data_IF_095517986716
#
_entry.id   IF_095517986716
#
_cell.length_a   1.000
_cell.length_b   1.000
_cell.length_c   1.000
_cell.angle_alpha   90.00
_cell.angle_beta   90.00
_cell.angle_gamma   90.00
#
_symmetry.space_group_name_H-M   'P 1'
#
loop_
_entity.id
_entity.type
_entity.pdbx_description
1 polymer ?
#
# COMPACT_ATOMS: atom_id res chain seq x y z
N UNK A 1 20.77 27.02 16.79
CA UNK A 1 20.27 25.37 17.09
C UNK A 1 18.78 25.51 16.03
N UNK A 2 18.41 25.03 15.20
CA UNK A 2 16.94 25.22 14.90
C UNK A 2 16.46 23.85 15.77
N UNK A 3 14.85 23.96 15.53
CA UNK A 3 13.36 23.59 15.84
C UNK A 3 14.24 21.80 15.56
N UNK A 4 14.47 21.65 14.06
CA UNK A 4 14.97 20.55 13.38
C UNK A 4 15.64 19.59 14.34
N UNK A 5 16.91 20.44 14.79
CA UNK A 5 18.66 19.90 15.41
C UNK A 5 18.41 19.56 16.41
N UNK A 6 17.02 20.14 17.42
CA UNK A 6 16.76 20.12 18.76
C UNK A 6 16.00 18.94 18.59
N UNK A 7 15.08 18.57 17.63
CA UNK A 7 14.23 17.30 17.61
C UNK A 7 15.38 16.21 17.18
N UNK A 8 16.23 16.56 16.75
CA UNK A 8 17.06 15.19 16.55
C UNK A 8 18.25 14.81 17.09
N UNK A 9 18.53 15.77 18.38
CA UNK A 9 19.14 15.69 19.33
C UNK A 9 18.08 15.08 20.08
N UNK A 10 16.66 14.87 20.21
CA UNK A 10 16.01 14.33 21.84
C UNK A 10 15.90 13.08 20.70
N UNK A 11 15.73 12.99 19.65
CA UNK A 11 15.93 11.29 18.91
C UNK A 11 16.91 10.51 19.28
N UNK A 12 18.41 11.05 19.03
CA UNK A 12 19.42 10.67 20.03
C UNK A 12 19.37 10.15 21.27
N UNK A 13 18.70 10.94 21.97
CA UNK A 13 19.11 10.92 23.81
C UNK A 13 17.76 9.99 23.92
N UNK A 14 16.41 9.76 23.01
CA UNK A 14 15.31 8.92 23.91
C UNK A 14 14.95 7.73 22.79
N UNK A 15 15.83 7.93 21.47
CA UNK A 15 14.97 6.51 21.06
C UNK A 15 15.90 5.03 21.46
N UNK A 16 15.63 4.25 20.79
CA UNK A 16 16.54 2.74 21.10
C UNK A 16 17.61 3.04 20.25
N UNK A 17 18.77 2.23 20.73
CA UNK A 17 20.26 2.43 19.69
C UNK A 17 19.51 1.45 18.62
N UNK A 18 18.60 1.26 18.45
CA UNK A 18 18.70 0.20 17.29
C UNK A 18 17.72 0.99 16.28
N UNK A 19 17.20 2.27 16.31
CA UNK A 19 16.31 2.80 15.92
C UNK A 19 16.85 3.84 14.69
N UNK A 20 16.39 4.63 13.63
CA UNK A 20 16.63 4.99 12.69
C UNK A 20 16.96 6.15 13.34
N UNK A 21 17.88 7.44 12.84
CA UNK A 21 17.19 8.52 13.98
C UNK A 21 17.34 9.19 12.48
N UNK A 22 16.75 10.32 12.31
CA UNK A 22 16.33 10.88 11.29
C UNK A 22 17.85 11.87 11.17
N UNK A 23 18.90 12.31 11.77
CA UNK A 23 20.30 12.84 11.26
C UNK A 23 20.95 12.08 10.68
N UNK A 24 20.70 10.44 11.23
CA UNK A 24 21.61 9.40 10.05
C UNK A 24 20.97 9.27 8.31
N UNK A 25 20.23 9.92 8.21
CA UNK A 25 19.69 9.74 6.88
C UNK A 25 20.20 9.77 5.73
N UNK A 26 20.50 8.96 4.85
CA UNK A 26 21.00 8.58 3.27
C UNK A 26 20.51 10.00 2.66
N UNK A 27 19.28 10.12 2.98
CA UNK A 27 19.17 11.75 2.20
C UNK A 27 18.42 11.37 0.75
N UNK A 28 18.35 11.73 -0.05
CA UNK A 28 17.65 11.97 -1.39
C UNK A 28 18.13 12.10 -2.94
N UNK A 29 17.75 11.49 -3.79
CA UNK A 29 18.59 11.61 -4.85
C UNK A 29 18.23 13.15 -4.78
N UNK A 30 17.67 14.12 -5.10
CA UNK A 30 17.74 15.36 -5.44
C UNK A 30 18.02 16.43 -4.24
N UNK A 31 19.04 17.03 -4.15
CA UNK A 31 19.65 18.13 -3.38
C UNK A 31 18.52 19.10 -3.19
N UNK A 32 18.12 18.83 -1.71
CA UNK A 32 17.37 20.29 -1.22
C UNK A 32 17.33 20.64 0.04
N UNK A 33 17.13 22.49 0.15
CA UNK A 33 17.49 22.75 1.29
C UNK A 33 17.03 22.16 2.72
N UNK A 34 17.90 21.75 3.54
CA UNK A 34 16.61 21.31 5.13
C UNK A 34 16.00 22.44 5.98
N UNK A 35 14.74 21.70 6.24
CA UNK A 35 13.82 22.68 6.65
C UNK A 35 14.29 23.05 8.63
N UNK A 36 13.90 24.34 8.86
CA UNK A 36 14.74 24.47 10.06
C UNK A 36 13.36 23.75 11.29
N UNK A 37 12.08 23.13 10.81
CA UNK A 37 11.45 22.85 12.07
C UNK A 37 11.14 21.14 11.85
N UNK A 38 10.73 20.89 10.57
CA UNK A 38 10.80 19.13 10.64
C UNK A 38 11.73 18.61 9.86
N UNK A 39 11.87 17.53 10.31
CA UNK A 39 12.78 16.17 10.14
C UNK A 39 12.59 15.70 9.00
N UNK A 40 13.67 15.15 8.47
CA UNK A 40 13.79 14.27 7.01
C UNK A 40 12.26 13.71 6.87
N UNK A 41 12.26 12.82 7.45
CA UNK A 41 11.03 11.87 7.85
C UNK A 41 9.34 12.29 8.04
N UNK A 42 9.84 13.23 8.58
CA UNK A 42 8.37 14.29 8.92
C UNK A 42 8.39 15.30 7.34
N UNK A 43 9.20 15.74 7.06
CA UNK A 43 8.60 16.12 5.42
C UNK A 43 8.65 15.24 4.58
N UNK A 44 9.41 13.79 4.46
CA UNK A 44 8.54 12.60 3.76
C UNK A 44 7.09 12.59 3.72
N UNK A 45 6.72 12.66 5.30
CA UNK A 45 4.88 12.45 5.79
C UNK A 45 4.43 12.87 4.92
N UNK A 46 4.96 14.26 5.17
CA UNK A 46 3.80 15.28 4.85
C UNK A 46 3.64 15.54 2.96
N UNK A 47 4.66 15.38 2.28
CA UNK A 47 4.78 14.81 0.75
C UNK A 47 3.92 14.10 0.53
N UNK A 48 3.63 12.44 1.32
CA UNK A 48 2.66 11.59 0.88
C UNK A 48 1.77 11.79 0.89
N UNK A 49 1.24 12.16 2.22
CA UNK A 49 -0.38 12.79 2.42
C UNK A 49 -0.74 13.54 1.61
N UNK A 50 0.03 14.34 1.17
CA UNK A 50 -0.27 15.71 -0.23
C UNK A 50 -0.15 15.28 -1.17
N UNK A 51 -0.26 13.88 -1.39
CA UNK A 51 0.29 13.35 -2.91
C UNK A 51 -1.63 13.13 -3.57
N UNK A 52 -1.49 13.25 -4.79
CA UNK A 52 -2.56 12.85 -5.61
C UNK A 52 -2.72 11.11 -5.72
N UNK A 53 -1.38 10.30 -5.20
CA UNK A 53 -1.53 8.88 -5.28
C UNK A 53 -2.37 8.38 -3.55
N UNK A 54 -2.34 9.31 -2.77
CA UNK A 54 -2.40 8.80 -1.12
C UNK A 54 -4.03 9.19 -1.33
N UNK A 55 -4.35 10.74 -1.96
CA UNK A 55 -5.72 10.92 -2.17
C UNK A 55 -7.19 9.98 -2.43
N UNK A 56 -6.19 9.41 -3.60
CA UNK A 56 -7.23 7.92 -4.45
C UNK A 56 -7.10 6.83 -3.70
N UNK A 57 -6.54 6.70 -3.01
CA UNK A 57 -6.99 5.75 -1.76
C UNK A 57 -8.12 5.30 -1.04
N UNK A 58 -8.98 6.16 -1.24
CA UNK A 58 -9.97 6.90 -0.37
C UNK A 58 -11.06 5.90 -1.33
N UNK A 59 -11.08 5.76 -2.62
CA UNK A 59 -11.89 5.12 -3.18
C UNK A 59 -11.11 4.13 -4.29
N UNK A 60 -10.42 3.16 -3.77
CA UNK A 60 -9.69 2.20 -4.50
C UNK A 60 -10.44 0.61 -3.23
N UNK A 61 -10.76 -0.42 -3.52
CA UNK A 61 -11.09 -1.46 -2.93
C UNK A 61 -9.81 -1.78 -2.04
N UNK A 62 -10.32 -2.50 -1.11
CA UNK A 62 -9.23 -3.19 -0.12
C UNK A 62 -9.34 -4.78 -0.19
N UNK A 63 -10.44 -5.44 -0.17
CA UNK A 63 -10.87 -6.64 -0.38
C UNK A 63 -11.45 -6.77 -1.22
N UNK A 64 -12.80 -6.66 -0.54
CA UNK A 64 -14.44 -7.47 -1.53
C UNK A 64 -14.79 -5.82 -2.60
N UNK A 65 -14.88 -6.28 -3.62
CA UNK A 65 -15.17 -5.69 -4.82
C UNK A 65 -16.35 -4.65 -4.29
N UNK A 66 -16.72 -3.53 -3.97
CA UNK A 66 -17.54 -2.96 -4.38
C UNK A 66 -18.82 -3.15 -3.46
N UNK A 67 -18.05 -3.47 -2.18
CA UNK A 67 -19.68 -4.10 -1.22
C UNK A 67 -20.37 -2.97 -0.91
N UNK A 68 -22.07 -3.37 -1.40
CA UNK A 68 -23.10 -2.18 -0.84
C UNK A 68 -22.85 -1.63 0.42
N UNK A 69 -22.75 -0.44 0.72
CA UNK A 69 -22.71 0.20 2.10
C UNK A 69 -21.81 1.22 2.97
N UNK A 70 -21.59 2.05 3.49
CA UNK A 70 -20.87 3.20 4.17
C UNK A 70 -19.79 2.19 5.03
N UNK A 71 -19.58 1.28 5.07
CA UNK A 71 -18.86 0.66 6.25
C UNK A 71 -17.52 -0.65 6.04
N UNK A 72 -17.98 -0.50 4.97
CA UNK A 72 -16.50 -1.36 4.42
C UNK A 72 -15.05 -0.30 4.13
N UNK A 73 -14.27 -1.19 4.85
CA UNK A 73 -12.82 -0.56 4.52
C UNK A 73 -12.51 -0.13 2.92
N UNK A 74 -11.67 0.87 2.64
CA UNK A 74 -11.09 1.65 1.48
C UNK A 74 -9.73 1.50 1.81
N UNK A 75 -8.86 1.37 0.50
CA UNK A 75 -6.99 1.08 1.04
C UNK A 75 -6.79 2.85 1.98
N UNK A 76 -7.28 3.66 1.84
CA UNK A 76 -6.98 4.60 3.09
C UNK A 76 -7.35 4.62 4.57
N UNK A 77 -8.44 3.93 4.95
CA UNK A 77 -8.80 3.17 6.10
C UNK A 77 -8.14 2.38 6.60
N UNK A 78 -7.80 1.17 5.73
CA UNK A 78 -6.46 0.12 5.97
C UNK A 78 -4.77 0.56 6.10
N UNK A 79 -4.45 2.01 5.29
CA UNK A 79 -3.27 2.32 5.80
C UNK A 79 -3.38 3.32 6.83
N UNK A 80 -4.48 3.72 7.09
CA UNK A 80 -4.52 4.71 8.67
C UNK A 80 -4.34 3.51 9.52
N UNK A 81 -5.22 2.80 9.54
CA UNK A 81 -4.72 1.48 9.96
C UNK A 81 -3.33 0.60 10.67
N UNK A 82 -2.95 0.12 9.38
CA UNK A 82 -1.17 -0.15 9.17
C UNK A 82 -0.74 0.74 10.41
N UNK A 83 -0.57 2.13 9.89
CA UNK A 83 0.08 2.75 10.34
C UNK A 83 -0.24 3.31 11.87
N UNK A 84 -1.34 3.52 12.17
CA UNK A 84 -1.83 3.14 13.96
C UNK A 84 -1.11 2.04 14.32
N UNK A 85 -1.29 0.69 13.65
CA UNK A 85 -0.23 0.00 14.70
C UNK A 85 1.00 -0.37 14.28
N UNK A 86 1.70 -0.08 13.67
CA UNK A 86 2.81 0.27 13.04
C UNK A 86 3.47 1.01 14.21
N UNK A 87 2.92 2.39 14.53
CA UNK A 87 3.29 3.34 14.86
C UNK A 87 3.40 2.85 16.63
N UNK A 88 2.22 2.03 16.83
CA UNK A 88 2.17 1.82 18.56
C UNK A 88 3.52 0.87 19.02
N UNK A 89 4.01 0.27 17.61
CA UNK A 89 4.89 -1.24 17.72
C UNK A 89 6.27 0.04 18.10
N UNK A 90 6.27 1.25 17.01
CA UNK A 90 7.41 1.74 16.78
C UNK A 90 7.58 2.68 18.10
N UNK A 91 6.58 2.98 18.82
CA UNK A 91 6.93 4.51 20.51
C UNK A 91 7.05 3.22 21.50
N UNK A 92 6.56 2.06 21.84
CA UNK A 92 6.63 0.95 22.63
C UNK A 92 7.73 0.41 22.50
N UNK A 93 8.77 0.54 21.11
CA UNK A 93 10.06 0.11 21.15
C UNK A 93 11.05 1.23 20.94
N UNK A 94 10.77 2.26 21.31
CA UNK A 94 11.23 3.46 21.02
C UNK A 94 12.15 3.38 19.88
N UNK A 95 11.55 3.23 18.82
CA UNK A 95 11.74 3.53 17.21
C UNK A 95 11.09 4.77 16.63
N UNK A 96 11.92 5.63 15.86
CA UNK A 96 11.64 6.26 15.14
C UNK A 96 10.23 6.77 14.12
N UNK A 97 9.10 7.03 14.99
CA UNK A 97 7.59 7.14 14.46
C UNK A 97 7.64 7.43 13.41
N UNK A 98 7.98 9.15 12.65
CA UNK A 98 8.10 9.41 12.01
C UNK A 98 8.56 8.94 9.95
N UNK A 99 9.84 7.95 10.62
CA UNK A 99 9.83 7.21 9.90
C UNK A 99 9.18 6.00 9.55
N UNK A 100 8.42 5.55 10.51
CA UNK A 100 7.69 4.52 10.37
C UNK A 100 6.50 5.04 9.82
N UNK A 101 5.43 6.16 9.95
CA UNK A 101 4.46 6.61 9.60
C UNK A 101 4.52 7.05 8.45
N UNK A 102 5.93 7.41 7.75
CA UNK A 102 5.86 8.02 6.39
C UNK A 102 6.17 6.50 5.69
N UNK A 103 6.61 5.75 5.86
CA UNK A 103 6.40 4.27 5.37
C UNK A 103 5.16 3.61 5.25
N UNK A 104 4.73 3.54 6.34
CA UNK A 104 3.04 3.35 6.55
C UNK A 104 1.79 3.55 5.65
N UNK A 105 2.02 5.24 5.34
CA UNK A 105 1.51 6.22 4.34
C UNK A 105 1.73 6.11 3.21
N UNK A 106 2.91 5.32 2.83
CA UNK A 106 3.46 5.50 1.10
C UNK A 106 3.34 3.60 0.87
N UNK A 107 3.28 2.97 1.59
CA UNK A 107 3.35 1.18 1.22
C UNK A 107 2.49 1.25 0.21
N UNK A 108 1.17 1.68 -0.06
CA UNK A 108 0.27 1.10 -1.11
C UNK A 108 -0.50 2.01 -2.02
N UNK A 109 0.39 2.89 -2.30
CA UNK A 109 0.34 4.04 -2.92
C UNK A 109 0.30 3.66 -4.36
N UNK A 110 1.20 2.64 -5.07
CA UNK A 110 1.01 1.75 -5.94
C UNK A 110 -0.39 1.03 -6.92
N UNK A 111 -0.63 0.66 -5.92
CA UNK A 111 -2.12 -0.53 -6.08
C UNK A 111 -3.01 0.34 -7.17
N UNK A 112 -3.39 -1.27 -7.27
CA UNK A 112 -4.51 -1.26 -8.68
C UNK A 112 -5.42 -0.81 -8.37
N UNK A 113 -6.83 -0.24 -9.23
CA UNK A 113 -7.94 -0.73 -9.00
C UNK A 113 -8.35 -1.89 -8.66
N UNK A 114 -9.49 -2.06 -7.58
CA UNK A 114 -9.67 -3.33 -7.67
C UNK A 114 -8.74 -4.23 -6.68
N UNK A 115 -7.77 -3.68 -6.13
CA UNK A 115 -6.79 -4.36 -5.28
C UNK A 115 -6.08 -5.88 -5.67
N UNK A 116 -5.81 -6.99 -5.54
CA UNK A 116 -5.38 -7.46 -6.05
C UNK A 116 -5.96 -8.60 -7.22
N UNK A 117 -7.02 -8.61 -7.69
CA UNK A 117 -7.84 -8.40 -8.70
C UNK A 117 -7.09 -7.70 -9.84
N UNK A 118 -7.16 -6.86 -9.65
CA UNK A 118 -6.43 -5.94 -10.64
C UNK A 118 -4.96 -6.13 -10.74
N UNK A 119 -4.45 -5.88 -9.46
CA UNK A 119 -3.08 -6.71 -9.92
C UNK A 119 -2.71 -7.75 -10.46
N UNK A 120 -3.41 -8.82 -10.20
CA UNK A 120 -3.03 -10.03 -11.10
C UNK A 120 -3.54 -9.85 -12.57
N UNK A 121 -4.62 -8.71 -13.22
CA UNK A 121 -5.16 -8.69 -14.23
C UNK A 121 -3.93 -7.89 -15.14
N UNK A 122 -3.04 -6.77 -14.51
CA UNK A 122 -1.92 -5.50 -14.95
C UNK A 122 -0.71 -6.75 -15.01
N UNK A 123 -0.77 -7.80 -13.76
CA UNK A 123 0.55 -8.45 -14.35
C UNK A 123 0.61 -9.45 -15.40
N UNK A 124 -0.63 -10.11 -15.38
CA UNK A 124 -0.91 -10.50 -16.85
C UNK A 124 -0.32 -9.62 -18.61
N UNK A 125 -1.23 -8.97 -18.12
CA UNK A 125 -1.19 -8.28 -19.27
C UNK A 125 0.29 -6.95 -19.82
N UNK A 126 0.71 -6.90 -19.18
CA UNK A 126 2.13 -6.06 -19.04
C UNK A 126 3.01 -7.05 -19.46
N UNK A 127 3.83 -6.84 -20.80
CA UNK A 127 5.07 -7.97 -20.21
C UNK A 127 6.26 -8.07 -19.97
N UNK A 128 6.23 -6.80 -18.79
CA UNK A 128 7.44 -6.68 -18.02
C UNK A 128 6.80 -7.07 -16.28
N UNK A 129 5.28 -7.48 -16.49
CA UNK A 129 4.84 -7.93 -15.36
C UNK A 129 4.12 -6.69 -14.43
N UNK A 130 3.64 -7.24 -12.74
CA UNK A 130 3.19 -6.54 -12.22
C UNK A 130 3.32 -6.30 -11.12
N UNK A 131 3.51 -5.34 -9.99
CA UNK A 131 3.94 -5.35 -8.77
C UNK A 131 3.28 -4.17 -8.06
N UNK A 132 1.88 -4.26 -7.00
CA UNK A 132 1.58 -2.68 -6.36
C UNK A 132 2.98 -2.39 -5.26
N UNK A 133 3.77 -3.12 -5.43
CA UNK A 133 5.34 -2.60 -4.44
C UNK A 133 5.93 -1.99 -5.07
N UNK A 134 6.51 -2.50 -6.07
CA UNK A 134 7.40 -1.47 -7.23
C UNK A 134 6.60 -0.50 -7.63
N UNK A 135 5.51 -0.72 -8.31
CA UNK A 135 4.12 0.45 -8.94
C UNK A 135 4.01 1.88 -7.26
N UNK A 136 4.27 1.39 -6.30
CA UNK A 136 4.35 2.20 -5.00
C UNK A 136 5.63 2.83 -5.32
N UNK A 137 6.85 2.78 -5.45
CA UNK A 137 8.37 3.16 -5.75
C UNK A 137 8.05 3.92 -6.45
N UNK A 138 7.81 3.31 -7.69
CA UNK A 138 7.54 4.09 -8.97
C UNK A 138 6.35 5.66 -8.70
N UNK A 139 5.13 5.43 -8.39
CA UNK A 139 4.38 6.78 -8.11
C UNK A 139 5.33 7.70 -7.07
N UNK A 140 6.12 7.39 -6.36
CA UNK A 140 7.32 8.05 -5.14
C UNK A 140 8.41 8.60 -6.33
N UNK A 141 8.78 7.76 -7.01
CA UNK A 141 10.08 8.20 -7.69
C UNK A 141 9.76 9.24 -8.84
N UNK A 142 8.42 9.06 -9.85
CA UNK A 142 8.07 9.27 -11.24
C UNK A 142 7.05 9.59 -11.27
N UNK A 143 5.73 9.70 -11.03
CA UNK A 143 4.46 9.79 -11.24
C UNK A 143 4.31 11.13 -10.55
N UNK A 144 4.04 11.23 -9.28
CA UNK A 144 4.28 13.04 -8.72
C UNK A 144 4.68 13.54 -9.04
N UNK A 145 3.81 14.61 -9.16
CA UNK A 145 4.38 16.05 -9.12
C UNK A 145 4.87 16.73 -11.31
N UNK A 146 4.13 16.08 -11.78
CA UNK A 146 4.14 15.73 -13.44
C UNK A 146 5.63 15.38 -13.78
N UNK A 147 5.96 14.28 -13.37
CA UNK A 147 7.05 12.95 -13.37
C UNK A 147 8.83 13.35 -12.96
N UNK A 148 8.39 13.89 -11.80
CA UNK A 148 9.43 14.55 -10.64
C UNK A 148 9.57 13.96 -9.45
N UNK A 149 8.54 13.01 -9.30
CA UNK A 149 8.38 12.29 -8.28
C UNK A 149 8.28 13.26 -6.92
N UNK A 150 8.12 12.48 -5.80
CA UNK A 150 8.31 13.18 -4.40
C UNK A 150 9.27 13.66 -3.59
N UNK A 151 10.55 12.96 -4.26
CA UNK A 151 12.14 13.08 -4.11
C UNK A 151 12.26 12.49 -2.18
N UNK A 152 11.04 11.44 -2.13
CA UNK A 152 11.30 10.73 -0.48
C UNK A 152 13.20 10.72 -0.47
N UNK A 153 12.99 10.10 0.84
CA UNK A 153 14.54 9.78 1.49
C UNK A 153 14.92 8.42 1.20
N UNK A 154 15.78 7.91 1.36
CA UNK A 154 16.24 6.27 0.85
C UNK A 154 15.59 5.24 1.74
N UNK A 155 15.51 5.79 2.79
CA UNK A 155 15.06 5.17 4.11
C UNK A 155 13.26 4.61 3.78
N UNK A 156 12.82 5.60 3.38
CA UNK A 156 10.85 5.49 3.32
C UNK A 156 11.09 4.58 2.37
N UNK A 157 11.78 4.96 0.72
CA UNK A 157 11.21 4.06 -0.03
C UNK A 157 11.90 2.86 0.06
N UNK A 158 13.08 2.39 0.58
CA UNK A 158 13.11 1.07 1.12
C UNK A 158 12.27 0.22 2.05
N UNK A 159 11.55 1.12 2.60
CA UNK A 159 10.65 0.71 3.39
C UNK A 159 9.37 0.60 2.73
N UNK A 160 8.69 1.24 1.69
CA UNK A 160 7.94 1.21 0.82
C UNK A 160 7.77 -0.29 0.00
N UNK A 161 9.03 -0.41 -0.50
CA UNK A 161 9.56 -1.12 -1.69
C UNK A 161 9.47 -2.47 -0.79
N UNK A 162 9.98 -2.91 0.52
CA UNK A 162 10.40 -4.13 1.23
C UNK A 162 9.11 -4.31 2.24
N UNK A 163 8.01 -3.78 2.21
CA UNK A 163 6.96 -4.35 3.03
C UNK A 163 5.96 -5.32 2.92
N UNK A 164 6.08 -6.16 1.80
CA UNK A 164 5.53 -7.64 1.66
C UNK A 164 6.56 -8.31 2.40
N UNK A 165 5.72 -9.48 2.74
CA UNK A 165 6.63 -10.46 3.29
C UNK A 165 8.08 -11.08 2.97
N UNK A 166 7.87 -11.45 1.37
CA UNK A 166 9.76 -11.52 0.60
C UNK A 166 9.94 -10.22 0.93
N UNK A 167 9.91 -9.13 1.29
CA UNK A 167 10.91 -8.45 1.51
C UNK A 167 11.57 -8.37 2.61
N UNK A 168 12.61 -7.85 2.54
CA UNK A 168 13.88 -7.67 3.47
C UNK A 168 14.04 -6.08 4.09
N UNK A 169 13.51 -5.59 4.72
CA UNK A 169 13.71 -4.00 5.23
C UNK A 169 14.40 -4.18 5.95
N UNK A 170 15.25 -2.48 5.47
CA UNK A 170 16.84 -1.98 6.45
C UNK A 170 16.84 -2.20 7.55
N UNK A 171 15.74 -1.38 7.77
CA UNK A 171 15.79 -0.54 9.29
C UNK A 171 14.70 -1.31 10.14
N UNK A 172 14.26 -1.33 11.40
CA UNK A 172 12.96 -1.77 12.49
C UNK A 172 11.84 -0.90 12.09
N UNK A 173 11.84 0.24 11.80
CA UNK A 173 10.34 0.76 11.39
C UNK A 173 10.01 0.14 10.39
N UNK A 174 10.80 -0.21 9.50
CA UNK A 174 10.26 -1.00 8.69
C UNK A 174 9.69 -2.36 8.42
N UNK A 175 10.49 -3.15 9.62
CA UNK A 175 9.96 -3.65 9.87
C UNK A 175 8.78 -4.04 10.24
N UNK A 176 8.78 -2.84 11.47
CA UNK A 176 7.00 -2.77 12.12
C UNK A 176 6.37 -2.53 11.01
N UNK A 177 6.41 -1.94 9.94
CA UNK A 177 5.36 -1.47 9.25
C UNK A 177 4.97 -2.93 8.18
N UNK A 178 5.66 -4.24 8.02
CA UNK A 178 5.67 -4.85 7.09
C UNK A 178 4.73 -6.21 7.87
N UNK A 179 5.60 -5.64 9.20
CA UNK A 179 4.31 -6.70 10.43
C UNK A 179 2.99 -6.50 10.50
N UNK A 180 2.50 -4.87 10.77
CA UNK A 180 1.99 -4.19 10.97
C UNK A 180 0.35 -4.32 9.59
N UNK A 181 0.78 -4.08 8.92
CA UNK A 181 0.89 -4.68 7.01
C UNK A 181 -0.27 -6.09 7.60
N UNK A 182 0.12 -6.89 7.90
CA UNK A 182 -0.07 -8.71 7.89
C UNK A 182 -0.94 -8.35 9.06
N UNK A 183 -0.57 -7.80 10.01
CA UNK A 183 -1.99 -8.33 11.27
C UNK A 183 -3.17 -7.07 10.88
N UNK A 184 -3.13 -5.79 10.67
CA UNK A 184 -4.42 -5.00 9.83
C UNK A 184 -4.83 -6.22 8.72
N UNK A 185 -4.27 -6.73 7.90
CA UNK A 185 -5.14 -7.32 6.71
C UNK A 185 -5.74 -8.65 7.25
N UNK A 186 -5.07 -9.13 8.27
CA UNK A 186 -5.78 -10.08 8.74
C UNK A 186 -7.15 -10.07 9.44
N UNK A 187 -6.81 -8.69 10.03
CA UNK A 187 -8.04 -8.65 10.78
C UNK A 187 -9.11 -7.96 10.03
N UNK A 188 -8.89 -6.98 9.55
CA UNK A 188 -9.68 -6.67 8.39
C UNK A 188 -10.63 -7.86 8.00
N UNK A 189 -10.08 -8.04 7.33
CA UNK A 189 -10.39 -9.75 6.41
C UNK A 189 -11.78 -10.12 7.24
N UNK A 190 -11.02 -10.66 7.94
CA UNK A 190 -12.17 -11.23 9.18
C UNK A 190 -13.00 -10.45 9.82
N UNK A 191 -12.96 -9.35 10.01
CA UNK A 191 -14.12 -8.39 10.41
C UNK A 191 -14.88 -8.29 8.96
N UNK A 192 -14.49 -7.98 7.79
CA UNK A 192 -15.48 -7.85 6.86
C UNK A 192 -16.16 -8.96 6.36
N UNK A 193 -15.41 -9.92 6.47
CA UNK A 193 -15.88 -11.73 6.40
C UNK A 193 -17.34 -11.46 6.93
N UNK A 194 -17.24 -10.86 8.42
CA UNK A 194 -17.84 -11.70 9.05
C UNK A 194 -19.48 -10.31 9.38
N UNK A 195 -18.87 -9.03 8.76
CA UNK A 195 -19.68 -7.61 8.59
C UNK A 195 -21.07 -8.22 6.86
N UNK A 196 -19.99 -8.80 6.15
CA UNK A 196 -20.58 -9.50 4.96
C UNK A 196 -21.13 -10.77 4.89
N UNK A 197 -21.32 -11.32 6.41
CA UNK A 197 -22.67 -12.59 6.59
C UNK A 197 -21.68 -13.65 5.66
N UNK A 198 -20.35 -13.63 5.40
CA UNK A 198 -20.08 -15.07 4.96
C UNK A 198 -19.81 -15.74 5.79
N UNK A 199 -19.10 -15.09 7.04
CA UNK A 199 -18.59 -16.11 8.26
C UNK A 199 -19.23 -15.71 9.59
N UNK A 200 -18.89 -16.32 10.66
CA UNK A 200 -19.31 -15.83 11.98
C UNK A 200 -18.07 -16.09 12.60
N UNK A 201 -17.95 -15.28 14.21
CA UNK A 201 -16.87 -15.40 14.46
C UNK A 201 -16.49 -16.85 15.35
N UNK A 202 -17.49 -17.62 15.61
CA UNK A 202 -17.20 -19.20 15.39
C UNK A 202 -17.17 -19.71 14.81
N UNK A 203 -16.95 -19.47 13.62
CA UNK A 203 -17.15 -20.56 12.38
C UNK A 203 -14.86 -20.45 12.43
N UNK A 204 -14.59 -19.40 12.86
CA UNK A 204 -13.28 -19.53 13.23
C UNK A 204 -12.44 -20.57 13.96
N UNK A 205 -11.51 -21.26 13.84
CA UNK A 205 -11.21 -22.49 14.57
C UNK A 205 -10.84 -22.16 15.91
N UNK A 206 -11.19 -23.20 16.75
CA UNK A 206 -10.73 -22.44 18.18
C UNK A 206 -9.45 -22.57 18.57
N UNK A 207 -8.79 -23.85 17.73
CA UNK A 207 -7.27 -23.54 17.99
C UNK A 207 -6.16 -22.55 17.59
N UNK A 208 -7.07 -21.84 16.70
CA UNK A 208 -6.61 -19.95 17.05
C UNK A 208 -7.37 -18.88 17.38
N UNK A 209 -8.12 -19.14 17.54
CA UNK A 209 -9.36 -18.24 18.49
C UNK A 209 -8.65 -18.39 20.44
N UNK A 210 -8.25 -19.19 20.50
CA UNK A 210 -8.02 -19.71 22.01
C UNK A 210 -6.30 -19.03 22.07
N UNK A 211 -5.43 -18.50 21.21
CA UNK A 211 -3.96 -17.91 20.95
C UNK A 211 -4.49 -16.42 20.73
N UNK A 212 -5.66 -16.22 20.16
CA UNK A 212 -5.25 -14.98 19.01
C UNK A 212 -6.24 -13.63 19.51
N UNK A 213 -6.92 -14.55 20.39
CA UNK A 213 -8.54 -14.05 20.88
C UNK A 213 -9.76 -14.24 19.61
N UNK A 214 -11.17 -13.77 20.88
CA UNK A 214 -12.14 -14.09 20.31
C UNK A 214 -13.06 -13.17 19.80
N UNK A 215 -12.07 -11.67 19.86
CA UNK A 215 -12.92 -10.34 18.98
C UNK A 215 -11.37 -9.91 18.24
N UNK A 216 -12.36 -8.70 17.18
CA UNK A 216 -11.36 -8.01 16.23
C UNK A 216 -9.72 -7.60 17.40
N UNK A 217 -10.69 -6.68 18.67
CA UNK A 217 -9.92 -5.84 19.18
C UNK A 217 -8.98 -7.00 20.06
N UNK A 218 -9.47 -8.00 20.79
CA UNK A 218 -8.45 -9.02 20.98
C UNK A 218 -6.94 -9.59 20.17
N UNK A 219 -7.51 -10.03 19.23
CA UNK A 219 -6.37 -10.28 18.17
C UNK A 219 -5.69 -9.10 18.23
N UNK A 220 -5.93 -8.26 17.52
CA UNK A 220 -4.72 -6.80 17.57
C UNK A 220 -4.24 -6.36 18.46
N UNK A 221 -4.51 -6.64 19.71
CA UNK A 221 -3.67 -6.60 20.95
C UNK A 221 -2.68 -7.42 21.08
N UNK A 222 -3.32 -9.11 20.77
CA UNK A 222 -2.19 -9.90 21.23
C UNK A 222 -1.43 -10.00 20.28
N UNK A 223 -1.68 -9.78 18.96
CA UNK A 223 -0.76 -9.60 17.58
C UNK A 223 0.31 -8.47 17.91
N UNK A 224 -0.55 -7.18 18.50
CA UNK A 224 0.79 -6.10 18.69
C UNK A 224 1.66 -6.37 19.75
N UNK A 225 1.21 -6.96 20.76
CA UNK A 225 1.95 -7.23 22.41
C UNK A 225 3.02 -8.55 22.04
N UNK A 226 2.35 -9.51 21.39
CA UNK A 226 3.59 -10.40 20.89
C UNK A 226 4.97 -10.20 19.89
N UNK A 227 4.40 -9.17 19.08
CA UNK A 227 5.42 -8.59 18.34
C UNK A 227 6.10 -7.45 19.16
N UNK A 228 5.52 -6.50 20.17
CA UNK A 228 6.66 -5.65 21.15
C UNK A 228 6.97 -6.42 22.05
N UNK A 229 6.68 -7.64 22.73
CA UNK A 229 7.78 -8.13 23.95
C UNK A 229 8.80 -8.87 23.36
N UNK A 230 8.40 -9.87 21.96
CA UNK A 230 9.71 -10.64 21.38
C UNK A 230 10.75 -9.46 21.03
N UNK A 231 10.45 -8.57 20.83
CA UNK A 231 11.63 -7.75 20.01
C UNK A 231 12.31 -6.87 21.32
N UNK A 232 11.53 -6.60 22.43
CA UNK A 232 12.52 -5.51 23.54
C UNK A 232 13.76 -5.77 23.09
N UNK A 233 14.91 -4.71 23.01
CA UNK A 233 16.65 -4.49 23.45
C UNK A 233 17.03 -5.77 22.31
N UNK A 234 16.31 -5.97 20.87
CA UNK A 234 16.72 -6.83 19.69
C UNK A 234 16.79 -5.82 18.52
N UNK A 235 18.13 -6.11 17.46
CA UNK A 235 17.90 -5.62 16.47
C UNK A 235 16.84 -5.93 15.13
N UNK A 236 15.68 -6.76 15.47
CA UNK A 236 15.26 -7.49 14.65
C UNK A 236 13.73 -7.38 15.06
N UNK A 237 12.79 -7.45 14.38
CA UNK A 237 11.24 -7.27 15.11
C UNK A 237 10.76 -9.14 14.70
N UNK A 238 10.31 -9.59 15.65
CA UNK A 238 9.79 -10.47 15.46
C UNK A 238 8.36 -11.15 16.39
N UNK A 239 7.77 -11.97 16.24
CA UNK A 239 6.61 -12.21 16.52
C UNK A 239 7.07 -13.48 17.63
N UNK A 240 6.19 -13.83 18.59
CA UNK A 240 6.44 -15.03 19.20
C UNK A 240 6.02 -15.96 18.35
N UNK A 241 6.69 -17.38 18.75
CA UNK A 241 6.25 -18.43 17.43
C UNK A 241 4.79 -18.90 17.47
N UNK A 242 4.25 -19.23 19.00
CA UNK A 242 2.58 -20.05 19.25
C UNK A 242 1.76 -18.73 18.45
N UNK A 243 2.19 -17.33 18.72
CA UNK A 243 1.55 -16.61 18.01
C UNK A 243 1.31 -16.27 16.60
N UNK A 244 2.61 -16.36 16.03
CA UNK A 244 3.00 -16.17 14.62
C UNK A 244 2.36 -17.75 13.77
N UNK A 245 2.37 -18.77 14.30
CA UNK A 245 2.07 -19.75 13.45
C UNK A 245 0.29 -19.74 13.50
N UNK A 246 -0.11 -19.23 14.79
CA UNK A 246 -2.05 -19.11 14.96
C UNK A 246 -1.97 -18.26 13.80
N UNK A 247 -1.89 -16.98 13.80
CA UNK A 247 -1.67 -16.01 12.71
C UNK A 247 -1.98 -16.08 11.52
N UNK A 248 -0.72 -17.39 11.33
CA UNK A 248 -0.31 -18.05 9.65
C UNK A 248 -1.58 -18.87 9.73
N UNK A 249 -2.06 -19.29 10.22
CA UNK A 249 -2.82 -20.54 10.57
C UNK A 249 -3.85 -20.14 9.81
N UNK A 250 -4.58 -18.97 10.70
CA UNK A 250 -5.89 -18.43 10.59
C UNK A 250 -6.08 -18.20 9.32
N UNK A 251 -4.54 -16.67 8.31
CA UNK A 251 -4.36 -16.59 7.49
C UNK A 251 -4.50 -18.16 6.31
N UNK A 252 -4.10 -19.23 6.74
CA UNK A 252 -4.45 -20.04 5.25
C UNK A 252 -5.95 -20.59 5.68
N UNK A 253 -6.12 -20.91 6.47
CA UNK A 253 -8.28 -21.39 6.73
C UNK A 253 -8.86 -19.48 6.28
N UNK A 254 -8.03 -18.28 6.37
CA UNK A 254 -9.25 -17.39 5.55
C UNK A 254 -9.06 -17.36 3.86
N UNK A 255 -7.98 -18.08 3.52
CA UNK A 255 -7.42 -18.39 2.43
C UNK A 255 -8.58 -19.27 1.60
N UNK A 256 -9.07 -20.35 2.11
CA UNK A 256 -9.33 -21.43 1.84
C UNK A 256 -11.17 -21.44 2.04
N UNK A 257 -11.60 -20.82 2.91
CA UNK A 257 -12.99 -21.01 3.04
C UNK A 257 -13.48 -19.65 3.24
N UNK A 258 -13.08 -18.28 3.24
CA UNK A 258 -13.76 -17.35 2.26
C UNK A 258 -13.24 -16.79 1.18
N UNK A 259 -11.81 -16.68 0.98
CA UNK A 259 -11.65 -16.42 -0.49
C UNK A 259 -11.45 -17.21 -1.37
N UNK A 260 -11.57 -18.32 -1.35
CA UNK A 260 -12.50 -19.61 -2.68
C UNK A 260 -13.44 -19.43 -2.58
N UNK A 261 -14.07 -19.24 -1.73
CA UNK A 261 -16.01 -19.74 -1.92
C UNK A 261 -16.59 -18.57 -1.69
N UNK A 262 -16.64 -17.28 -1.77
CA UNK A 262 -17.21 -16.29 -1.61
C UNK A 262 -17.53 -15.56 -2.97
N UNK A 263 -19.01 -15.37 -3.41
CA UNK A 263 -19.46 -14.30 -4.66
C UNK A 263 -18.38 -13.47 -4.90
N UNK A 264 -18.15 -12.56 -4.10
CA UNK A 264 -16.97 -11.66 -4.74
C UNK A 264 -16.06 -12.26 -5.60
N UNK A 265 -15.47 -13.74 -5.69
CA UNK A 265 -14.49 -13.63 -6.68
C UNK A 265 -15.73 -14.24 -7.62
N UNK A 266 -16.79 -14.72 -7.94
CA UNK A 266 -17.28 -14.51 -9.51
C UNK A 266 -17.44 -13.32 -9.92
N UNK A 267 -16.90 -12.13 -9.75
CA UNK A 267 -16.82 -10.74 -10.03
C UNK A 267 -15.40 -10.50 -10.62
N UNK A 268 -14.03 -11.14 -10.06
CA UNK A 268 -12.99 -10.99 -10.53
C UNK A 268 -12.50 -11.15 -12.07
N UNK A 269 -13.24 -11.82 -12.54
CA UNK A 269 -13.00 -12.37 -13.72
C UNK A 269 -13.76 -11.23 -14.87
N UNK A 270 -14.45 -10.06 -14.05
CA UNK A 270 -14.78 -9.16 -15.04
C UNK A 270 -14.10 -8.06 -14.97
N UNK A 271 -13.54 -7.79 -13.64
CA UNK A 271 -12.20 -7.21 -13.51
C UNK A 271 -10.84 -7.55 -14.64
N UNK A 272 -10.72 -8.66 -14.46
CA UNK A 272 -9.66 -8.73 -15.45
C UNK A 272 -9.80 -8.44 -17.41
N UNK A 273 -11.54 -8.99 -17.58
CA UNK A 273 -11.92 -8.74 -19.11
C UNK A 273 -11.94 -7.04 -19.06
N UNK A 274 -12.18 -6.60 -18.04
CA UNK A 274 -12.15 -4.93 -18.16
C UNK A 274 -10.91 -4.11 -18.23
N UNK A 275 -9.99 -4.57 -17.40
CA UNK A 275 -9.23 -3.97 -18.07
C UNK A 275 -7.77 -4.52 -19.21
N UNK A 276 -8.35 -5.37 -19.22
CA UNK A 276 -7.62 -5.98 -20.34
C UNK A 276 -8.11 -5.07 -21.95
N UNK A 277 -9.52 -4.75 -21.72
CA UNK A 277 -10.17 -3.75 -23.29
C UNK A 277 -9.44 -2.50 -22.70
N UNK A 278 -9.63 -2.05 -21.16
CA UNK A 278 -9.08 -0.83 -21.88
C UNK A 278 -7.48 -0.64 -21.56
N UNK A 279 -6.87 -1.50 -21.22
CA UNK A 279 -5.19 -1.77 -21.88
C UNK A 279 -5.32 -1.35 -22.97
N UNK A 280 -5.88 -2.42 -23.59
CA UNK A 280 -5.80 -2.72 -25.07
C UNK A 280 -6.01 -1.13 -25.77
N UNK A 281 -6.89 -0.50 -25.54
CA UNK A 281 -7.88 0.90 -25.67
C UNK A 281 -6.48 1.80 -25.99
N UNK A 282 -6.39 1.95 -24.66
CA UNK A 282 -5.22 3.34 -24.52
C UNK A 282 -3.82 2.62 -25.66
N UNK A 283 -3.31 1.25 -25.52
CA UNK A 283 -2.55 1.05 -26.18
C UNK A 283 -2.68 1.50 -27.81
N UNK A 284 -3.90 1.15 -28.50
CA UNK A 284 -4.30 1.42 -29.93
C UNK A 284 -4.78 2.92 -30.20
N UNK A 285 -5.10 4.27 -29.11
CA UNK A 285 -5.96 5.00 -29.08
C UNK A 285 -4.78 6.11 -27.66
N UNK A 286 -3.44 6.41 -27.81
CA UNK A 286 -2.85 6.72 -26.85
C UNK A 286 -3.07 8.35 -26.40
N UNK A 287 -3.50 8.96 -27.81
CA UNK A 287 -4.03 10.30 -27.52
C UNK A 287 -5.30 10.64 -26.52
N UNK A 288 -5.89 9.35 -26.05
CA UNK A 288 -6.76 9.52 -25.10
C UNK A 288 -6.56 9.72 -24.21
N UNK A 289 -5.18 9.23 -23.40
CA UNK A 289 -4.09 9.39 -22.05
C UNK A 289 -4.60 11.21 -21.85
N UNK A 290 -4.73 11.20 -20.49
CA UNK A 290 -4.39 12.33 -19.78
C UNK A 290 -3.33 13.61 -20.25
N UNK A 291 -3.55 14.41 -20.28
CA UNK A 291 -2.14 15.44 -20.87
C UNK A 291 -1.03 15.17 -19.65
N UNK A 292 -1.06 14.85 -18.55
CA UNK A 292 0.06 14.18 -17.67
C UNK A 292 0.78 12.81 -18.18
N UNK A 293 0.35 11.98 -18.29
CA UNK A 293 0.52 10.67 -19.07
C UNK A 293 0.99 10.77 -20.49
N UNK A 294 0.35 11.58 -21.21
CA UNK A 294 1.35 11.77 -22.34
C UNK A 294 2.63 12.68 -22.52
N UNK A 295 1.98 13.23 -21.27
CA UNK A 295 3.85 14.40 -21.28
C UNK A 295 4.73 13.22 -20.48
N UNK A 296 4.12 12.27 -19.80
CA UNK A 296 5.18 11.47 -19.01
C UNK A 296 5.92 10.61 -20.70
N UNK A 297 4.95 9.85 -21.35
CA UNK A 297 5.14 8.93 -22.79
C UNK A 297 6.12 10.04 -23.29
N UNK A 298 5.69 11.27 -23.82
CA UNK A 298 6.62 12.00 -24.31
C UNK A 298 8.09 12.13 -23.92
N UNK A 299 8.17 12.34 -22.66
CA UNK A 299 9.54 12.39 -21.47
C UNK A 299 10.18 10.98 -21.59
N UNK A 300 9.63 10.50 -21.73
CA UNK A 300 10.18 8.55 -21.43
C UNK A 300 10.73 8.44 -22.73
N UNK A 301 10.62 8.87 -23.99
CA UNK A 301 11.09 8.63 -25.36
C UNK A 301 12.78 9.23 -25.46
N UNK A 302 12.68 9.87 -24.57
CA UNK A 302 14.34 10.56 -24.41
C UNK A 302 15.08 9.42 -24.27
N UNK A 303 15.26 7.90 -23.42
CA UNK A 303 15.55 6.92 -23.37
C UNK A 303 15.14 6.12 -24.29
N UNK A 304 16.58 5.91 -25.38
CA UNK A 304 16.52 4.99 -26.66
C UNK A 304 16.59 3.92 -26.75
N UNK A 305 17.20 3.07 -24.95
CA UNK A 305 17.32 1.47 -25.05
C UNK A 305 16.49 0.85 -24.78
N UNK A 306 15.10 1.48 -25.30
CA UNK A 306 13.71 0.88 -25.13
C UNK A 306 12.94 1.65 -25.96
N UNK A 307 12.23 0.48 -26.61
CA UNK A 307 11.42 0.62 -27.60
C UNK A 307 10.03 1.44 -27.25
N UNK A 308 9.67 2.81 -28.52
CA UNK A 308 8.67 3.12 -28.00
C UNK A 308 7.35 2.86 -27.51
N UNK A 309 6.95 1.28 -28.32
CA UNK A 309 6.09 0.68 -27.96
C UNK A 309 6.03 0.37 -26.46
N UNK A 310 6.86 -0.35 -26.02
CA UNK A 310 7.44 -0.52 -24.52
C UNK A 310 7.32 0.89 -23.44
N UNK A 311 7.77 1.96 -23.90
CA UNK A 311 7.69 2.92 -23.21
C UNK A 311 5.64 3.14 -23.11
N UNK A 312 4.71 3.07 -24.45
CA UNK A 312 3.64 3.90 -24.09
C UNK A 312 2.92 2.39 -23.30
N UNK A 313 3.54 0.92 -23.50
CA UNK A 313 3.13 -0.10 -22.36
C UNK A 313 2.93 0.43 -20.64
N UNK A 314 3.98 0.57 -20.49
CA UNK A 314 4.66 1.26 -18.83
C UNK A 314 3.82 2.31 -18.70
N UNK A 315 3.58 3.33 -19.73
CA UNK A 315 3.00 4.56 -19.13
C UNK A 315 0.89 4.51 -19.21
N UNK A 316 0.71 3.00 -19.60
CA UNK A 316 -0.52 3.12 -20.12
C UNK A 316 -0.95 1.91 -18.26
N UNK A 317 0.01 1.71 -18.05
CA UNK A 317 0.04 0.53 -17.02
C UNK A 317 0.19 1.69 -15.80
N UNK A 318 0.57 2.19 -15.56
CA UNK A 318 0.60 3.44 -15.09
C UNK A 318 -0.42 4.39 -14.83
N UNK A 319 -1.16 4.38 -15.81
CA UNK A 319 -2.17 5.14 -16.14
C UNK A 319 -3.46 4.29 -15.39
N UNK A 320 -3.64 3.30 -15.88
CA UNK A 320 -4.35 2.34 -15.08
C UNK A 320 -4.61 1.90 -13.73
N UNK A 321 -3.49 1.58 -13.40
CA UNK A 321 -3.04 1.21 -11.60
C UNK A 321 -3.43 2.76 -11.31
N UNK A 322 -3.09 3.95 -11.77
CA UNK A 322 -3.77 5.06 -11.02
C UNK A 322 -4.79 4.99 -10.58
N UNK A 323 -5.97 4.69 -11.49
CA UNK A 323 -7.23 4.85 -11.58
C UNK A 323 -7.82 4.38 -10.35
N UNK A 324 -9.27 4.88 -9.77
CA UNK A 324 -9.80 4.09 -9.09
C UNK A 324 -10.88 3.80 -9.58
N UNK A 325 -11.46 2.77 -8.65
CA UNK A 325 -12.24 1.76 -8.69
C UNK A 325 -13.61 2.11 -9.81
N UNK A 326 -14.00 3.29 -9.60
CA UNK A 326 -15.09 3.97 -9.89
C UNK A 326 -14.52 4.94 -11.18
N UNK A 327 -13.62 5.51 -11.29
CA UNK A 327 -13.11 5.94 -12.71
C UNK A 327 -12.34 5.08 -13.61
N UNK A 328 -12.16 4.11 -13.36
CA UNK A 328 -12.21 2.40 -14.28
C UNK A 328 -13.69 2.07 -15.10
N UNK A 329 -14.82 1.70 -14.39
CA UNK A 329 -15.58 1.52 -14.42
C UNK A 329 -16.93 2.89 -15.24
N UNK A 330 -16.32 4.13 -15.29
CA UNK A 330 -16.49 5.22 -15.78
C UNK A 330 -15.91 5.13 -17.16
N UNK A 331 -14.69 4.88 -17.04
CA UNK A 331 -13.69 4.69 -18.76
C UNK A 331 -14.80 3.96 -19.14
N UNK A 332 -14.39 2.62 -18.66
CA UNK A 332 -15.13 1.12 -19.56
C UNK A 332 -16.18 0.97 -19.82
N UNK A 333 -17.36 2.06 -19.32
CA UNK A 333 -18.71 2.59 -19.75
C UNK A 333 -18.21 3.66 -20.90
N UNK A 334 -17.79 4.81 -20.61
CA UNK A 334 -17.39 5.79 -21.54
C UNK A 334 -17.06 4.88 -23.19
N UNK A 335 -15.97 4.06 -23.11
CA UNK A 335 -15.58 3.41 -24.04
C UNK A 335 -16.14 2.08 -25.16
N UNK A 336 -16.69 1.35 -23.69
CA UNK A 336 -17.30 0.19 -24.51
C UNK A 336 -18.54 -0.38 -24.86
N UNK A 337 -19.77 0.85 -24.11
CA UNK A 337 -20.87 0.90 -23.84
C UNK A 337 -21.61 1.90 -24.60
N UNK A 338 -22.87 1.49 -25.78
CA UNK A 338 -23.21 2.31 -26.19
C UNK A 338 -24.37 3.48 -25.57
N UNK A 339 -23.79 4.50 -25.82
CA UNK A 339 -24.92 5.83 -24.66
C UNK A 339 -26.15 5.93 -25.98
N UNK A 340 -27.21 6.20 -24.44
CA UNK A 340 -28.43 6.47 -25.34
C UNK A 340 -28.38 7.46 -26.17
N UNK A 341 -28.92 7.44 -27.42
CA UNK A 341 -29.06 9.04 -28.37
C UNK A 341 -30.35 9.29 -27.68
N UNK A 342 -30.48 10.60 -27.34
CA UNK A 342 -31.57 11.36 -27.06
C UNK A 342 -31.47 12.77 -27.96
N UNK A 343 -32.71 12.52 -28.55
CA UNK A 343 -32.87 14.06 -29.56
C UNK A 343 -33.71 14.56 -28.48
N UNK A 344 -33.11 15.94 -28.10
CA UNK A 344 -34.31 17.07 -26.99
C UNK A 344 -35.07 17.66 -28.41
#
# INVERSE_FOLDING_TARGET
MTIREEMEELEKRTLSPYAFLSMNSLGRDYPEEEDDIRTIFQRDRDRILHSKAFRRLKHKTQVFIQPEGDHYRTRLTHTLEVSQIARSIAKALRLNEDLTEAIALGHDLGHTPYGHAGERALNQICSFGFSHVEQSVRVVEVLEKNGRGLNLSKEVRDGILNHRSSGHPKTLEAQAVRLSDKIAYLNHDVDDSIRGGIITEEDLPEEFRSVLGRSVKERIDTLIRSVIFSSIGKDSLRMDPVVGEAMQGLRKWMFSHVYKKSEAKEEEWKVEGMLRLLFTFYMEHPETLTEEYRFLFEKSLEDKSVSEREHLERVVCDYISGMTDEYCNHKFMEYYVPKAWAKD
#
